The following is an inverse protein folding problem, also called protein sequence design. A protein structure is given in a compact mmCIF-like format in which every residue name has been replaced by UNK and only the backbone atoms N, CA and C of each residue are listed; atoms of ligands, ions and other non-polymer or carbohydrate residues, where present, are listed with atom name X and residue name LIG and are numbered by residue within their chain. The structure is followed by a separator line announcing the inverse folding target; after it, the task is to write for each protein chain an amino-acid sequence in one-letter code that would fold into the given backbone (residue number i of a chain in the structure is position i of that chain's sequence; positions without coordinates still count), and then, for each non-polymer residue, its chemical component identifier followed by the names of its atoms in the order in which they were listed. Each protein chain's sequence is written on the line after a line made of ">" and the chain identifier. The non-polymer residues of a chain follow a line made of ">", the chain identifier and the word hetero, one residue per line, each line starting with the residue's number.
data_IF_947425964894
#
_entry.id   IF_947425964894
#
_cell.length_a   1.000
_cell.length_b   1.000
_cell.length_c   1.000
_cell.angle_alpha   90.00
_cell.angle_beta   90.00
_cell.angle_gamma   90.00
#
_symmetry.space_group_name_H-M   'P 1'
#
loop_
_entity.id
_entity.type
_entity.pdbx_description
1 polymer ?
#
# COMPACT_ATOMS: atom_id res chain seq x y z
N UNK A 1 -20.26 0.85 8.14
CA UNK A 1 -19.26 0.33 8.04
C UNK A 1 -19.26 -1.21 8.42
N UNK A 2 -18.51 -1.99 8.01
CA UNK A 2 -17.87 -3.29 8.23
C UNK A 2 -16.47 -2.86 9.18
N UNK A 3 -16.61 -3.80 10.30
CA UNK A 3 -15.47 -3.35 11.33
C UNK A 3 -13.79 -4.25 10.44
N UNK A 4 -13.20 -3.89 10.74
CA UNK A 4 -12.04 -4.09 10.19
C UNK A 4 -11.82 -5.29 10.47
N UNK A 5 -10.97 -6.33 9.40
CA UNK A 5 -10.65 -7.59 10.29
C UNK A 5 -9.55 -7.18 11.10
N UNK A 6 -10.04 -8.31 12.36
CA UNK A 6 -9.47 -8.49 13.35
C UNK A 6 -7.35 -8.58 13.55
N UNK A 7 -6.71 -8.82 12.43
CA UNK A 7 -5.44 -8.58 11.79
C UNK A 7 -4.87 -7.49 11.32
N UNK A 8 -5.96 -6.53 11.03
CA UNK A 8 -5.68 -4.95 10.88
C UNK A 8 -5.88 -4.13 11.49
N UNK A 9 -4.60 -3.57 11.91
CA UNK A 9 -4.89 -2.48 13.40
C UNK A 9 -3.32 -1.08 13.03
N UNK A 10 -3.83 -0.28 13.51
CA UNK A 10 -3.04 0.54 13.67
C UNK A 10 -1.70 0.51 13.95
N UNK A 11 -0.64 1.33 13.57
CA UNK A 11 0.67 1.02 14.03
C UNK A 11 1.18 0.51 15.36
N UNK A 12 0.77 1.83 15.70
CA UNK A 12 0.67 2.10 17.69
C UNK A 12 0.03 0.54 18.16
N UNK A 13 -0.73 0.39 17.63
CA UNK A 13 -1.45 -1.05 18.54
C UNK A 13 -0.56 -2.47 18.11
N UNK A 14 0.43 -2.32 17.51
CA UNK A 14 1.41 -3.42 17.41
C UNK A 14 2.21 -3.00 18.82
N UNK A 15 2.72 -4.09 19.54
CA UNK A 15 3.74 -4.00 20.62
C UNK A 15 5.21 -3.77 19.69
N UNK A 16 5.74 -3.49 20.33
CA UNK A 16 7.23 -3.08 19.67
C UNK A 16 8.25 -3.99 20.07
N UNK A 17 8.48 -4.63 18.23
CA UNK A 17 9.42 -6.19 17.87
C UNK A 17 8.06 -6.94 17.81
N UNK A 18 6.50 -6.56 17.54
CA UNK A 18 5.66 -7.84 16.87
C UNK A 18 5.49 -6.95 15.03
N UNK A 19 5.34 -5.89 15.64
CA UNK A 19 5.01 -5.44 13.73
C UNK A 19 5.69 -6.45 12.45
N UNK A 20 4.77 -6.94 11.77
CA UNK A 20 4.54 -7.93 10.90
C UNK A 20 5.06 -7.27 9.51
N UNK A 21 3.98 -6.40 9.30
CA UNK A 21 3.78 -5.35 7.99
C UNK A 21 3.23 -4.27 8.44
N UNK A 22 2.87 -3.11 7.65
CA UNK A 22 2.78 -1.93 7.70
C UNK A 22 2.72 -1.12 6.42
N UNK A 23 1.65 -0.71 5.97
CA UNK A 23 1.02 0.08 4.86
C UNK A 23 0.76 1.82 5.34
N UNK A 24 1.54 2.76 4.77
CA UNK A 24 1.13 3.86 5.29
C UNK A 24 1.00 5.16 4.09
N UNK A 25 -0.27 5.67 3.97
CA UNK A 25 -0.64 6.69 3.15
C UNK A 25 -0.44 7.64 3.14
N UNK A 26 0.15 8.59 2.41
CA UNK A 26 0.23 10.23 2.31
C UNK A 26 -0.96 10.92 2.19
N UNK A 27 -0.69 11.80 2.17
CA UNK A 27 -2.15 13.24 1.91
C UNK A 27 -2.75 12.55 0.49
N UNK A 28 -3.97 12.86 0.14
CA UNK A 28 -4.41 12.84 -1.04
C UNK A 28 -3.91 14.00 -1.89
N UNK A 29 -3.26 13.71 -3.42
CA UNK A 29 -3.38 14.74 -4.53
C UNK A 29 -4.91 14.31 -5.66
N UNK A 30 -4.55 15.16 -6.23
CA UNK A 30 -5.80 15.35 -7.27
C UNK A 30 -4.90 15.12 -9.03
N UNK A 31 -3.78 15.08 -8.94
CA UNK A 31 -3.04 14.29 -9.88
C UNK A 31 -1.27 14.02 -9.70
N UNK A 32 -1.05 13.13 -10.63
CA UNK A 32 0.77 12.61 -10.05
C UNK A 32 1.76 13.03 -11.61
N UNK A 33 2.43 12.96 -11.14
CA UNK A 33 3.63 13.44 -12.11
C UNK A 33 3.80 11.96 -13.31
N UNK A 34 4.53 12.76 -14.00
CA UNK A 34 4.64 11.35 -15.22
C UNK A 34 5.80 10.34 -14.93
N UNK A 35 6.55 10.52 -13.67
CA UNK A 35 7.52 9.91 -13.29
C UNK A 35 6.98 9.12 -12.26
N UNK A 36 5.76 8.69 -12.06
CA UNK A 36 5.53 7.88 -10.55
C UNK A 36 4.50 6.73 -11.25
N UNK A 37 4.78 5.21 -10.53
CA UNK A 37 3.68 4.74 -10.78
C UNK A 37 2.24 4.73 -10.09
N UNK A 38 1.22 4.00 -10.51
CA UNK A 38 0.14 4.30 -10.05
C UNK A 38 -0.38 2.55 -10.28
N UNK A 39 -0.70 2.14 -9.30
CA UNK A 39 -1.89 1.06 -8.79
C UNK A 39 -3.05 1.35 -8.85
N UNK A 40 -4.01 0.71 -9.36
CA UNK A 40 -5.43 1.37 -9.26
C UNK A 40 -6.02 0.31 -8.09
N UNK A 41 -7.04 1.05 -7.18
CA UNK A 41 -7.66 0.33 -6.07
C UNK A 41 -8.37 -0.18 -6.64
N UNK A 42 -9.51 -0.60 -7.61
CA UNK A 42 -10.17 -1.44 -8.12
C UNK A 42 -9.32 -2.69 -8.91
N UNK A 43 -7.95 -3.30 -9.25
CA UNK A 43 -7.13 -3.70 -9.54
C UNK A 43 -6.75 -4.77 -8.30
N UNK A 44 -7.12 -4.30 -7.20
CA UNK A 44 -6.76 -4.89 -5.93
C UNK A 44 -7.52 -5.70 -5.64
N UNK A 45 -7.40 -7.28 -4.89
CA UNK A 45 -7.87 -8.02 -4.49
C UNK A 45 -8.54 -7.91 -3.14
N UNK A 46 -10.02 -8.27 -2.27
CA UNK A 46 -10.46 -8.24 -1.26
C UNK A 46 -9.78 -7.76 -0.24
N UNK A 47 -9.08 -9.03 -0.30
CA UNK A 47 -8.60 -8.22 1.47
C UNK A 47 -7.08 -7.54 1.72
N UNK A 48 -6.97 -7.24 0.15
CA UNK A 48 -5.59 -6.06 0.27
C UNK A 48 -6.53 -4.83 -0.09
N UNK A 49 -7.87 -4.92 -0.64
CA UNK A 49 -8.58 -3.45 -0.18
C UNK A 49 -8.64 -3.34 0.83
N UNK A 50 -8.92 -4.21 1.90
CA UNK A 50 -9.44 -3.79 3.20
C UNK A 50 -7.98 -3.07 3.89
N UNK A 51 -6.99 -3.51 3.57
CA UNK A 51 -5.73 -2.79 3.81
C UNK A 51 -5.42 -1.24 3.34
N UNK A 52 -5.95 -0.85 2.15
CA UNK A 52 -5.48 0.36 2.03
C UNK A 52 -7.04 1.02 1.98
N UNK A 53 -8.58 0.42 2.64
CA UNK A 53 -9.34 0.90 2.80
C UNK A 53 -9.01 1.68 4.68
N UNK A 54 -8.17 0.80 5.15
CA UNK A 54 -8.09 1.18 6.62
C UNK A 54 -6.95 1.95 6.51
N UNK A 55 -6.30 2.27 6.11
CA UNK A 55 -4.67 2.81 5.75
C UNK A 55 -5.53 4.70 5.21
N UNK A 56 -6.78 4.36 4.66
CA UNK A 56 -7.10 5.66 3.85
C UNK A 56 -7.86 6.30 4.92
N UNK A 57 -8.24 5.51 6.10
CA UNK A 57 -9.05 5.96 7.83
C UNK A 57 -8.48 6.44 8.12
N UNK A 58 -7.27 5.86 8.83
CA UNK A 58 -6.33 5.66 10.02
C UNK A 58 -5.04 6.30 9.89
N UNK A 59 -4.47 6.44 8.33
CA UNK A 59 -3.23 7.03 7.93
C UNK A 59 -2.41 5.90 7.61
N UNK A 60 -2.46 4.47 8.72
CA UNK A 60 -1.81 3.54 8.60
C UNK A 60 -2.40 2.37 8.64
N UNK A 61 -2.07 1.43 8.10
CA UNK A 61 -2.64 -0.36 8.48
C UNK A 61 -1.36 -0.77 8.53
N UNK A 62 -1.54 -1.84 9.84
CA UNK A 62 -0.41 -2.72 9.93
C UNK A 62 -1.03 -4.36 10.66
N UNK A 63 -0.10 -5.07 10.55
CA UNK A 63 -0.31 -6.08 11.05
C UNK A 63 0.38 -6.50 12.13
N UNK A 64 0.21 -7.10 13.22
CA UNK A 64 0.97 -7.95 14.22
C UNK A 64 1.06 -9.66 14.19
N UNK A 65 -0.11 -9.84 13.59
CA UNK A 65 -0.16 -11.69 13.56
C UNK A 65 0.43 -12.08 12.23
N UNK A 66 -0.02 -11.51 10.95
CA UNK A 66 -0.15 -12.07 9.76
C UNK A 66 0.38 -10.81 8.29
N UNK A 67 0.75 -11.54 7.85
CA UNK A 67 1.91 -10.18 6.57
C UNK A 67 1.23 -10.75 5.64
N UNK A 68 0.75 -12.20 5.37
CA UNK A 68 0.61 -12.53 3.96
C UNK A 68 -0.23 -11.80 3.22
N UNK A 69 -1.60 -10.62 3.40
CA UNK A 69 -2.14 -9.79 2.57
C UNK A 69 -1.24 -8.82 2.21
N UNK A 70 -0.64 -8.16 3.00
CA UNK A 70 0.85 -7.24 2.87
C UNK A 70 1.78 -7.66 1.87
N UNK A 71 2.15 -8.31 2.44
CA UNK A 71 2.83 -9.22 0.80
C UNK A 71 2.47 -9.27 -0.12
N UNK A 72 0.87 -9.79 -0.45
CA UNK A 72 0.02 -9.84 -1.71
C UNK A 72 0.17 -8.41 -2.40
N UNK A 73 0.39 -7.51 -1.29
CA UNK A 73 -0.09 -5.51 -1.52
C UNK A 73 0.95 -5.28 -2.28
N UNK A 74 2.40 -5.77 -1.81
CA UNK A 74 3.82 -5.56 -2.65
C UNK A 74 3.88 -6.42 -3.60
N UNK A 75 3.45 -7.65 -3.91
CA UNK A 75 3.61 -8.14 -5.72
C UNK A 75 2.64 -7.54 -6.39
N UNK A 76 1.53 -6.93 -5.59
CA UNK A 76 0.61 -6.46 -6.36
C UNK A 76 1.02 -5.14 -7.03
N UNK A 77 1.58 -4.07 -6.17
CA UNK A 77 2.79 -3.14 -6.59
C UNK A 77 3.25 -3.25 -7.58
N UNK A 78 4.32 -4.29 -7.53
CA UNK A 78 4.92 -4.64 -8.34
C UNK A 78 4.90 -4.58 -9.76
N UNK A 79 4.10 -5.85 -10.20
CA UNK A 79 3.48 -6.20 -10.82
C UNK A 79 2.48 -5.45 -11.65
N UNK A 80 1.47 -4.22 -11.19
CA UNK A 80 -0.02 -3.55 -11.60
C UNK A 80 0.98 -2.36 -11.92
N UNK A 81 1.57 -1.69 -10.64
CA UNK A 81 2.65 -0.21 -11.00
C UNK A 81 4.34 -0.45 -11.25
N UNK A 82 4.82 -0.89 -11.01
CA UNK A 82 6.34 -0.51 -10.76
C UNK A 82 6.80 -1.54 -12.58
N UNK A 83 6.72 -2.52 -12.64
CA UNK A 83 6.47 -2.89 -13.58
C UNK A 83 6.59 -2.56 -15.41
N UNK A 84 5.26 -2.07 -15.17
CA UNK A 84 4.53 -1.30 -16.29
C UNK A 84 5.33 -0.24 -16.63
N UNK A 85 5.44 0.50 -15.42
CA UNK A 85 6.37 1.64 -15.68
C UNK A 85 7.38 1.47 -15.95
N UNK A 86 8.44 0.55 -15.56
CA UNK A 86 10.04 0.07 -16.00
C UNK A 86 9.85 -0.11 -17.33
N UNK A 87 8.87 -1.15 -17.68
CA UNK A 87 8.51 -1.40 -19.25
C UNK A 87 7.94 -0.09 -20.58
N UNK A 88 7.45 1.05 -19.93
CA UNK A 88 6.74 1.75 -20.48
C UNK A 88 8.38 2.70 -20.29
N UNK A 89 8.91 2.91 -19.52
CA UNK A 89 10.10 4.22 -19.29
C UNK A 89 11.88 3.78 -19.68
N UNK A 90 11.85 2.32 -19.16
CA UNK A 90 13.37 2.50 -18.54
C UNK A 90 13.78 2.52 -17.60
N UNK A 91 13.02 3.36 -16.84
CA UNK A 91 13.58 3.42 -15.38
C UNK A 91 12.60 3.24 -14.35
N UNK A 92 13.18 3.69 -12.70
CA UNK A 92 12.63 3.34 -12.00
C UNK A 92 11.51 4.44 -11.49
N UNK A 93 10.27 4.61 -10.85
CA UNK A 93 9.49 5.44 -10.93
C UNK A 93 10.18 6.35 -9.16
N UNK A 94 9.88 7.80 -9.30
CA UNK A 94 10.25 8.83 -8.23
C UNK A 94 9.23 8.26 -6.96
N UNK A 95 8.01 7.96 -7.47
CA UNK A 95 7.17 7.28 -6.54
C UNK A 95 6.04 6.89 -6.82
N UNK A 96 5.24 5.94 -5.68
CA UNK A 96 4.64 5.12 -5.89
C UNK A 96 2.75 5.24 -5.44
N UNK A 97 1.73 5.37 -6.50
CA UNK A 97 0.39 5.31 -5.73
C UNK A 97 -0.42 4.71 -6.16
N UNK A 98 -1.45 4.95 -5.06
CA UNK A 98 -2.72 3.82 -5.10
C UNK A 98 -3.70 4.86 -5.29
N UNK A 99 -4.59 4.86 -6.90
CA UNK A 99 -5.44 5.67 -7.22
C UNK A 99 -6.78 5.06 -6.48
N UNK A 100 -7.50 6.06 -5.55
CA UNK A 100 -8.41 5.57 -5.20
C UNK A 100 -10.11 6.58 -5.45
N UNK A 101 -10.89 6.18 -6.42
CA UNK A 101 -11.86 7.26 -6.72
C UNK A 101 -11.04 8.55 -7.52
N UNK A 102 -11.20 9.35 -7.00
CA UNK A 102 -10.66 10.52 -7.78
C UNK A 102 -9.35 10.83 -7.69
N UNK A 103 -8.74 10.52 -6.42
CA UNK A 103 -7.19 10.97 -5.15
C UNK A 103 -6.28 9.69 -6.11
N UNK A 104 -5.24 10.41 -5.81
CA UNK A 104 -3.85 9.48 -5.30
C UNK A 104 -3.49 9.51 -4.00
N UNK A 105 -3.01 8.24 -3.60
CA UNK A 105 -2.50 7.97 -2.65
C UNK A 105 -1.08 8.22 -2.14
N UNK A 106 -0.32 8.37 -2.30
CA UNK A 106 1.81 8.36 -1.97
C UNK A 106 1.55 6.88 -1.06
N UNK A 107 2.01 5.94 -1.53
CA UNK A 107 2.78 5.05 -0.73
C UNK A 107 3.94 5.68 -0.26
N UNK A 108 4.37 6.12 1.06
CA UNK A 108 4.92 6.61 1.52
C UNK A 108 5.88 5.48 2.42
N UNK A 109 5.33 4.17 2.84
CA UNK A 109 5.92 3.19 3.35
C UNK A 109 5.28 2.30 2.90
N UNK A 110 6.33 0.80 2.46
CA UNK A 110 5.34 -0.52 2.05
C UNK A 110 6.18 -1.48 3.20
N UNK A 111 6.05 -1.81 4.55
CA UNK A 111 7.22 -2.55 5.22
C UNK A 111 6.57 -4.66 4.85
N UNK A 112 7.21 -5.34 4.85
CA UNK A 112 6.63 -6.86 5.17
C UNK A 112 7.66 -6.66 5.92
N UNK A 113 7.90 -7.81 6.99
CA UNK A 113 9.16 -8.50 7.86
C UNK A 113 9.55 -9.19 6.79
N UNK A 114 11.32 -8.20 6.61
CA UNK A 114 12.04 -9.47 5.50
C UNK A 114 12.28 -8.56 3.99
N UNK A 115 11.04 -7.66 3.77
CA UNK A 115 10.86 -7.23 2.60
C UNK A 115 10.47 -5.78 2.65
N UNK A 116 10.83 -5.19 1.92
CA UNK A 116 10.74 -3.52 1.58
C UNK A 116 10.48 -3.25 0.12
N UNK A 117 9.52 -2.21 -0.16
CA UNK A 117 9.88 -1.77 -1.29
C UNK A 117 10.38 -0.26 -0.88
N UNK A 118 11.55 -0.03 -1.86
CA UNK A 118 12.54 0.44 -1.86
C UNK A 118 11.99 2.22 -2.42
#
# INVERSE_FOLDING_TARGET
>A
MNDPPGWLHEERECESGYLLAVLELADPVESVDSNSAVVKFTELDQEVKAIVRYSLVHESAATCTNAKFFAQLLGTIVDKGLEPYREKTGENPDSIYIKSQDYYYRISSLRVRDQVLP
#
